data_IF_747981425483
#
_entry.id   IF_747981425483
#
_cell.length_a   1.000
_cell.length_b   1.000
_cell.length_c   1.000
_cell.angle_alpha   90.00
_cell.angle_beta   90.00
_cell.angle_gamma   90.00
#
_symmetry.space_group_name_H-M   'P 1'
#
loop_
_entity.id
_entity.type
_entity.pdbx_description
1 polymer ?
#
# COMPACT_ATOMS: atom_id res chain seq x y z
N UNK A 1 7.28 -1.57 -2.48
CA UNK A 1 6.28 -0.20 -2.29
C UNK A 1 6.47 -0.46 -1.12
N UNK A 2 6.74 0.88 -0.18
CA UNK A 2 6.21 1.26 1.61
C UNK A 2 5.95 2.86 1.61
N UNK A 3 4.35 2.89 1.62
CA UNK A 3 3.82 4.21 1.93
C UNK A 3 4.20 4.68 3.38
N UNK A 4 5.45 4.60 3.99
CA UNK A 4 5.79 5.16 4.94
C UNK A 4 7.15 4.72 5.32
N UNK A 5 8.27 5.02 4.00
CA UNK A 5 9.28 4.15 3.91
C UNK A 5 10.28 4.76 5.04
N UNK A 6 10.04 5.99 5.96
CA UNK A 6 11.05 6.61 6.93
C UNK A 6 12.38 6.44 6.60
N UNK A 7 13.36 5.90 6.76
CA UNK A 7 14.88 6.47 6.37
C UNK A 7 15.42 5.57 5.40
N UNK A 8 13.99 4.57 4.70
CA UNK A 8 14.46 3.79 3.85
C UNK A 8 14.48 2.19 4.13
N UNK A 9 14.82 1.53 5.28
CA UNK A 9 15.09 0.39 6.11
C UNK A 9 14.56 -0.80 5.37
N UNK A 10 13.14 -0.90 5.72
CA UNK A 10 12.77 -1.87 4.97
C UNK A 10 12.97 -2.35 3.30
N UNK A 11 12.73 -1.25 3.09
CA UNK A 11 13.28 -1.10 1.34
C UNK A 11 14.39 -1.54 1.35
N UNK A 12 15.43 -1.05 1.74
CA UNK A 12 17.16 -1.70 1.80
C UNK A 12 17.45 -2.72 2.28
N UNK A 13 16.36 -3.34 3.00
CA UNK A 13 16.43 -4.59 3.64
C UNK A 13 15.71 -6.19 2.83
N UNK A 14 14.75 -5.32 2.11
CA UNK A 14 14.01 -6.14 0.79
C UNK A 14 15.18 -6.50 0.12
N UNK A 15 15.98 -5.28 -0.15
CA UNK A 15 17.04 -5.37 -1.61
C UNK A 15 18.48 -6.34 -1.17
N UNK A 16 18.39 -6.30 0.16
CA UNK A 16 19.41 -6.91 0.22
C UNK A 16 19.07 -8.35 0.26
N UNK A 17 18.53 -8.79 1.00
CA UNK A 17 17.62 -10.31 1.17
C UNK A 17 17.59 -10.83 -0.14
N UNK A 18 17.03 -10.30 -1.23
CA UNK A 18 17.00 -10.42 -2.85
C UNK A 18 18.16 -10.88 -3.36
N UNK A 19 19.45 -9.76 -2.86
CA UNK A 19 20.69 -10.32 -3.47
C UNK A 19 21.35 -11.44 -2.98
N UNK A 20 21.21 -11.43 -1.62
CA UNK A 20 21.42 -12.88 -0.75
C UNK A 20 20.95 -14.28 -1.42
N UNK A 21 19.54 -14.40 -2.42
CA UNK A 21 19.08 -15.15 -2.48
C UNK A 21 19.19 -14.88 -4.38
N UNK A 22 19.20 -14.01 -4.91
CA UNK A 22 19.62 -13.91 -6.42
C UNK A 22 20.62 -12.74 -6.76
N UNK A 23 21.94 -12.78 -6.73
CA UNK A 23 22.59 -11.46 -7.11
C UNK A 23 22.04 -10.91 -8.18
N UNK A 24 22.04 -11.72 -9.32
CA UNK A 24 21.12 -10.66 -10.56
C UNK A 24 19.88 -10.38 -10.64
N UNK A 25 19.09 -10.33 -9.54
CA UNK A 25 17.68 -10.12 -9.29
C UNK A 25 18.22 -8.56 -9.10
N UNK A 26 16.74 -7.81 -9.88
CA UNK A 26 16.46 -6.43 -9.32
C UNK A 26 15.42 -5.88 -8.90
N UNK A 27 15.28 -5.21 -7.71
CA UNK A 27 14.22 -4.59 -7.52
C UNK A 27 14.04 -3.47 -7.81
N UNK A 28 12.85 -2.97 -8.08
CA UNK A 28 12.60 -1.33 -8.49
C UNK A 28 11.95 -1.06 -6.91
N UNK A 29 12.51 -0.13 -6.17
CA UNK A 29 12.49 0.06 -4.49
C UNK A 29 11.56 1.13 -4.92
N UNK A 30 10.03 1.37 -4.36
CA UNK A 30 8.88 2.44 -4.14
C UNK A 30 8.74 3.32 -2.91
N UNK A 31 9.08 4.05 -2.05
CA UNK A 31 8.52 4.72 -1.03
C UNK A 31 7.50 5.99 -0.96
N UNK A 32 7.10 6.46 -0.15
CA UNK A 32 6.74 7.43 0.42
C UNK A 32 7.12 7.69 1.96
N UNK A 33 7.53 9.24 1.91
CA UNK A 33 7.98 9.80 3.47
C UNK A 33 7.23 11.12 3.38
N UNK A 34 6.69 11.12 4.85
CA UNK A 34 6.07 12.90 4.97
C UNK A 34 6.91 13.45 5.77
N UNK A 35 8.16 12.96 6.44
CA UNK A 35 9.55 13.99 6.98
C UNK A 35 10.35 14.48 5.87
N UNK A 36 10.46 15.64 6.06
CA UNK A 36 11.93 16.26 4.90
C UNK A 36 13.04 15.36 5.72
N UNK A 37 13.79 15.17 6.89
CA UNK A 37 14.72 14.59 7.43
C UNK A 37 14.55 13.16 7.11
N UNK A 38 13.54 12.14 6.96
CA UNK A 38 13.59 11.17 6.73
C UNK A 38 13.54 10.84 5.43
N UNK A 39 12.79 11.52 4.54
CA UNK A 39 13.05 11.98 2.91
C UNK A 39 14.54 11.66 2.53
N UNK A 40 15.15 12.62 3.34
CA UNK A 40 16.64 13.02 2.45
C UNK A 40 17.82 11.87 2.86
N UNK A 41 17.78 11.10 3.77
CA UNK A 41 17.71 9.88 3.94
C UNK A 41 17.69 9.09 3.75
N UNK A 42 16.38 8.62 3.20
CA UNK A 42 16.14 7.58 2.52
C UNK A 42 16.46 7.84 0.84
N UNK A 43 16.05 9.03 0.20
CA UNK A 43 16.68 9.45 -0.42
C UNK A 43 17.71 9.02 -1.47
N UNK A 44 19.09 9.65 0.03
CA UNK A 44 20.51 9.36 -0.26
C UNK A 44 20.63 7.87 -0.12
N UNK A 45 20.08 7.02 0.60
CA UNK A 45 20.63 5.71 0.96
C UNK A 45 19.89 4.83 -0.53
N UNK A 46 19.01 5.21 -1.10
CA UNK A 46 18.45 4.50 -2.30
C UNK A 46 19.28 4.97 -3.71
N UNK A 47 19.69 6.35 -3.64
CA UNK A 47 20.72 6.59 -4.78
C UNK A 47 21.99 6.26 -4.48
N UNK A 48 22.53 5.69 -3.34
CA UNK A 48 24.16 5.16 -3.06
C UNK A 48 23.80 3.58 -3.52
N UNK A 49 22.47 3.15 -3.76
CA UNK A 49 22.28 1.65 -3.78
C UNK A 49 21.98 1.65 -5.58
N UNK A 50 21.85 2.39 -6.54
CA UNK A 50 21.64 2.74 -7.50
C UNK A 50 20.18 2.75 -8.23
N UNK A 51 19.25 2.88 -7.27
CA UNK A 51 18.37 3.24 -7.14
C UNK A 51 17.53 4.44 -7.70
N UNK A 52 16.48 4.94 -8.44
CA UNK A 52 15.83 6.01 -8.94
C UNK A 52 15.69 7.28 -7.38
N UNK A 53 15.84 8.21 -7.41
CA UNK A 53 15.22 9.45 -6.86
C UNK A 53 13.72 9.46 -6.80
N UNK A 54 13.39 9.66 -8.27
CA UNK A 54 12.29 9.86 -8.56
C UNK A 54 11.18 8.18 -7.75
N UNK A 55 11.55 7.23 -7.32
CA UNK A 55 10.85 6.26 -6.57
C UNK A 55 10.20 6.83 -5.47
N UNK A 56 11.00 7.48 -4.89
CA UNK A 56 10.80 8.06 -3.57
C UNK A 56 10.15 9.24 -3.28
N UNK A 57 9.13 9.75 -2.83
CA UNK A 57 8.13 10.54 -3.07
C UNK A 57 8.01 11.40 -1.33
N UNK A 58 7.86 12.73 -1.89
CA UNK A 58 7.86 13.44 -0.43
C UNK A 58 6.33 13.94 -0.42
N UNK A 59 5.63 13.41 0.53
CA UNK A 59 4.50 14.10 1.11
C UNK A 59 3.95 13.01 2.07
N UNK A 60 2.69 13.85 2.44
CA UNK A 60 1.83 12.73 3.48
C UNK A 60 0.78 11.59 2.13
N UNK A 61 1.05 10.55 2.70
CA UNK A 61 0.39 9.54 1.85
C UNK A 61 -1.11 9.06 1.51
N UNK A 62 -1.61 9.67 2.24
CA UNK A 62 -3.58 9.82 2.57
C UNK A 62 -3.98 11.02 1.75
N UNK A 63 -3.67 12.11 1.77
CA UNK A 63 -3.58 13.27 1.02
C UNK A 63 -3.22 13.24 -0.46
N UNK A 64 -1.98 13.15 -0.14
CA UNK A 64 -1.16 13.06 -1.84
C UNK A 64 -0.53 12.10 -2.05
N UNK A 65 -0.97 11.12 -2.25
CA UNK A 65 -0.65 9.91 -2.84
C UNK A 65 0.44 10.13 -4.04
N UNK A 66 1.40 9.84 -3.89
CA UNK A 66 2.41 10.03 -4.89
C UNK A 66 2.84 8.85 -5.91
N UNK A 67 1.98 8.18 -5.53
CA UNK A 67 2.25 6.72 -6.85
C UNK A 67 0.46 6.43 -7.00
N UNK A 68 -0.87 7.31 -7.20
CA UNK A 68 -1.80 6.99 -7.10
C UNK A 68 -2.28 5.58 -8.59
N UNK A 69 -1.82 5.94 -9.41
CA UNK A 69 -2.10 5.32 -10.63
C UNK A 69 -1.12 4.15 -10.55
N UNK A 70 -0.18 4.13 -9.75
CA UNK A 70 0.56 2.42 -9.97
C UNK A 70 0.05 1.30 -9.28
N UNK A 71 0.51 0.08 -9.21
CA UNK A 71 0.59 -0.83 -9.17
C UNK A 71 1.61 -1.74 -8.60
N UNK A 72 1.73 -2.59 -7.17
CA UNK A 72 3.18 -3.27 -7.20
C UNK A 72 2.72 -4.42 -6.80
N UNK A 73 3.82 -5.20 -6.91
CA UNK A 73 3.80 -6.83 -6.85
C UNK A 73 3.87 -7.22 -5.08
N UNK A 74 5.14 -6.47 -4.45
CA UNK A 74 5.77 -6.13 -2.91
C UNK A 74 5.32 -5.13 -2.42
N UNK A 75 4.56 -5.41 -0.96
CA UNK A 75 4.77 -4.40 -0.26
C UNK A 75 5.08 -4.42 0.58
N UNK A 76 6.09 -3.40 1.58
CA UNK A 76 6.46 -3.85 3.26
C UNK A 76 6.13 -2.39 3.50
N UNK A 77 5.78 -2.54 4.83
CA UNK A 77 5.67 -1.53 5.46
C UNK A 77 5.70 -1.63 7.22
N UNK A 78 5.60 -0.62 7.94
CA UNK A 78 6.32 -0.01 8.88
C UNK A 78 5.68 1.09 9.69
N UNK A 79 4.43 1.10 9.32
CA UNK A 79 3.63 2.56 9.30
C UNK A 79 3.73 2.68 11.02
N UNK A 80 3.64 4.38 11.11
CA UNK A 80 3.67 4.81 12.71
C UNK A 80 2.82 3.80 13.52
N UNK A 81 2.58 3.89 14.68
CA UNK A 81 2.02 3.05 15.88
C UNK A 81 1.56 3.87 16.60
N UNK A 82 -0.21 3.80 16.31
CA UNK A 82 -1.02 5.09 16.95
C UNK A 82 -1.51 6.43 16.37
N UNK A 83 -0.43 6.73 14.92
CA UNK A 83 -1.05 7.68 14.59
C UNK A 83 -2.20 7.80 14.23
N UNK A 84 -2.42 9.39 14.53
CA UNK A 84 -3.85 9.98 15.39
C UNK A 84 -3.39 10.66 13.33
N UNK A 85 -4.34 10.35 12.55
CA UNK A 85 -4.84 10.40 11.37
C UNK A 85 -6.28 11.91 11.20
N UNK A 86 -6.07 12.74 12.50
CA UNK A 86 -7.51 13.92 12.40
C UNK A 86 -7.27 14.97 11.61
N UNK A 87 -5.59 15.16 11.72
CA UNK A 87 -5.69 16.52 10.68
C UNK A 87 -5.86 16.31 8.82
N UNK A 88 -5.75 14.58 8.45
CA UNK A 88 -6.14 13.92 7.06
C UNK A 88 -7.98 13.69 6.89
N UNK A 89 -8.61 13.72 8.11
CA UNK A 89 -10.10 13.14 8.64
C UNK A 89 -11.12 13.76 7.49
N UNK A 90 -10.93 15.35 7.12
CA UNK A 90 -11.81 15.60 6.28
C UNK A 90 -11.37 15.21 4.43
N UNK A 91 -10.31 15.19 4.22
CA UNK A 91 -9.76 13.98 3.07
C UNK A 91 -10.31 12.77 3.07
N UNK A 92 -9.63 11.57 4.10
CA UNK A 92 -10.23 10.36 4.17
C UNK A 92 -11.93 10.00 4.32
N UNK A 93 -12.44 11.10 5.03
CA UNK A 93 -14.23 11.20 4.85
C UNK A 93 -14.27 11.62 3.76
N UNK A 94 -13.97 12.45 2.71
CA UNK A 94 -14.77 12.66 1.88
C UNK A 94 -14.40 11.84 0.63
N UNK A 95 -13.23 10.96 0.52
CA UNK A 95 -12.53 10.21 -0.64
C UNK A 95 -13.95 8.71 -0.18
N UNK A 96 -13.87 8.45 1.35
CA UNK A 96 -14.66 7.01 1.44
C UNK A 96 -16.04 7.61 1.01
N UNK A 97 -16.91 8.69 1.30
CA UNK A 97 -17.98 9.07 1.22
C UNK A 97 -18.70 9.08 -0.19
N UNK A 98 -17.73 9.44 -1.08
CA UNK A 98 -17.61 10.01 -2.41
C UNK A 98 -17.84 8.67 -3.55
N UNK A 99 -16.40 7.94 -2.75
CA UNK A 99 -16.05 7.20 -3.77
C UNK A 99 -16.23 5.57 -2.86
N UNK A 100 -16.44 5.34 -1.99
CA UNK A 100 -17.23 3.77 -1.04
C UNK A 100 -16.05 2.81 -1.69
N UNK A 101 -16.06 1.76 -1.95
CA UNK A 101 -15.81 0.53 -2.11
C UNK A 101 -14.51 0.89 -3.45
N UNK A 102 -14.88 1.91 -4.57
CA UNK A 102 -13.84 2.46 -5.21
C UNK A 102 -12.97 3.04 -4.95
N UNK A 103 -13.12 3.85 -3.96
CA UNK A 103 -11.74 4.31 -3.39
C UNK A 103 -11.22 3.83 -2.29
N UNK A 104 -9.83 3.86 -1.71
CA UNK A 104 -9.07 3.50 -1.09
C UNK A 104 -9.23 3.11 0.64
N UNK A 105 -10.14 4.00 0.89
CA UNK A 105 -10.72 3.80 2.33
C UNK A 105 -12.05 3.12 2.03
N UNK A 106 -12.41 2.37 1.26
CA UNK A 106 -14.12 2.15 1.34
C UNK A 106 -14.75 1.30 2.45
N UNK A 107 -13.18 -0.01 3.03
CA UNK A 107 -14.16 -0.81 3.87
C UNK A 107 -14.32 -0.44 5.16
N UNK A 108 -14.16 1.15 5.55
CA UNK A 108 -14.10 1.43 6.41
C UNK A 108 -13.25 2.49 7.22
N UNK A 109 -13.45 3.31 8.44
CA UNK A 109 -12.44 4.34 8.54
C UNK A 109 -12.44 4.12 9.92
N UNK A 110 -11.11 3.71 10.99
CA UNK A 110 -10.87 3.17 12.08
C UNK A 110 -10.75 4.40 13.12
N UNK A 111 -11.19 4.57 14.58
CA UNK A 111 -11.06 5.61 15.13
C UNK A 111 -9.74 6.49 14.51
N UNK A 112 -10.21 8.24 15.09
CA UNK A 112 -9.14 8.96 14.58
C UNK A 112 -7.60 8.56 15.80
N UNK A 113 -7.63 7.94 16.65
CA UNK A 113 -6.42 7.90 17.02
C UNK A 113 -5.92 6.18 16.78
N UNK A 114 -5.98 5.85 15.75
CA UNK A 114 -5.52 4.36 15.25
C UNK A 114 -5.44 4.76 13.28
N UNK A 115 -4.94 5.16 12.94
CA UNK A 115 -4.29 5.27 11.32
C UNK A 115 -3.92 3.98 10.92
N UNK A 116 -3.38 3.03 11.90
CA UNK A 116 -2.61 1.99 10.93
C UNK A 116 -3.25 1.17 10.53
N UNK A 117 -4.91 0.76 10.37
CA UNK A 117 -5.79 0.27 9.22
C UNK A 117 -5.71 1.29 8.13
N UNK A 118 -5.55 2.50 7.63
CA UNK A 118 -5.28 3.47 6.79
C UNK A 118 -4.55 2.65 6.08
N UNK A 119 -3.45 3.04 7.05
CA UNK A 119 -2.33 2.25 6.04
C UNK A 119 -2.17 1.05 4.87
N UNK A 120 -2.79 0.36 5.68
CA UNK A 120 -3.22 -1.25 4.85
C UNK A 120 -3.75 -1.47 4.08
N UNK A 121 -5.27 -0.22 4.03
CA UNK A 121 -6.14 0.07 3.23
C UNK A 121 -5.19 0.48 1.81
N UNK A 122 -4.75 1.73 2.32
CA UNK A 122 -3.99 2.02 1.32
C UNK A 122 -2.94 1.02 0.45
N UNK A 123 -2.31 0.59 1.04
CA UNK A 123 -1.52 -0.90 0.41
C UNK A 123 -2.11 -1.86 -0.62
N UNK A 124 -3.56 -2.33 -0.22
CA UNK A 124 -4.17 -2.64 -0.60
C UNK A 124 -4.83 -2.41 -2.31
N UNK A 125 -5.04 -1.20 -1.97
CA UNK A 125 -5.63 0.37 -3.13
C UNK A 125 -4.74 -0.07 -4.25
N UNK A 126 -2.80 -0.23 -4.17
CA UNK A 126 -2.38 -0.38 -4.97
C UNK A 126 -1.78 -2.34 -5.71
N UNK A 127 -2.69 -2.99 -4.88
CA UNK A 127 -2.25 -4.15 -5.52
C UNK A 127 -2.86 -4.67 -6.74
N UNK A 128 -1.88 -5.27 -7.78
CA UNK A 128 -2.26 -6.05 -9.27
C UNK A 128 -3.45 -6.47 -9.41
N UNK A 129 -4.59 -6.47 -10.33
CA UNK A 129 -5.36 -7.87 -10.46
C UNK A 129 -5.14 -9.01 -10.16
N UNK A 130 -3.86 -9.37 -10.41
CA UNK A 130 -3.36 -11.01 -10.94
C UNK A 130 -2.53 -11.20 -9.34
N UNK A 131 -2.81 -10.27 -8.26
CA UNK A 131 -2.49 -10.38 -6.88
C UNK A 131 -0.86 -9.98 -6.76
N UNK A 132 -0.85 -9.17 -5.19
CA UNK A 132 0.26 -8.93 -4.77
C UNK A 132 0.63 -9.53 -3.02
N UNK A 133 1.81 -9.39 -3.06
CA UNK A 133 1.82 -9.38 -1.64
C UNK A 133 2.27 -8.54 -0.37
N UNK A 134 1.44 -8.31 0.47
CA UNK A 134 1.98 -7.24 1.72
C UNK A 134 2.27 -8.45 2.79
N UNK A 135 3.19 -7.45 3.76
CA UNK A 135 4.03 -7.66 4.88
C UNK A 135 3.56 -6.08 5.32
N UNK A 136 2.74 -6.00 6.56
CA UNK A 136 2.75 -4.76 7.23
C UNK A 136 3.02 -5.55 8.67
N UNK A 137 4.05 -4.50 9.40
CA UNK A 137 3.93 -4.82 10.71
C UNK A 137 3.84 -3.71 11.93
N UNK A 138 2.59 -4.29 12.57
CA UNK A 138 2.22 -3.13 13.41
C UNK A 138 2.00 -4.18 14.80
N UNK A 139 2.15 -3.85 15.53
CA UNK A 139 2.05 -4.49 16.98
C UNK A 139 1.02 -4.42 17.47
N UNK A 140 0.07 -3.77 17.03
CA UNK A 140 -1.53 -3.72 17.43
C UNK A 140 -2.56 -4.22 16.57
N UNK A 141 -2.15 -5.38 15.31
CA UNK A 141 -3.47 -5.61 14.63
C UNK A 141 -4.18 -6.54 15.89
N UNK A 142 -5.52 -6.10 16.40
CA UNK A 142 -6.14 -6.74 16.89
C UNK A 142 -7.09 -7.61 15.88
N UNK A 143 -7.73 -8.37 16.89
CA UNK A 143 -8.29 -10.04 15.92
C UNK A 143 -9.26 -9.33 15.11
N UNK A 144 -10.23 -8.26 15.36
CA UNK A 144 -11.00 -7.63 14.77
C UNK A 144 -10.37 -7.05 13.43
N UNK A 145 -9.62 -6.19 12.89
CA UNK A 145 -8.70 -6.40 12.03
C UNK A 145 -8.63 -7.13 10.49
N UNK A 146 -7.75 -8.31 11.47
CA UNK A 146 -7.68 -9.26 10.90
C UNK A 146 -9.32 -10.00 10.00
N UNK A 147 -10.10 -10.01 10.46
CA UNK A 147 -11.73 -10.47 10.49
C UNK A 147 -11.58 -9.42 9.06
N UNK A 148 -12.11 -8.52 9.22
CA UNK A 148 -11.99 -7.06 8.30
C UNK A 148 -11.15 -7.58 7.04
N UNK A 149 -9.90 -7.84 7.27
CA UNK A 149 -9.22 -8.24 6.69
C UNK A 149 -9.74 -9.46 5.20
N UNK A 150 -9.90 -10.73 5.86
CA UNK A 150 -10.49 -11.67 5.57
C UNK A 150 -11.96 -11.36 4.46
N UNK A 151 -12.75 -10.31 5.58
CA UNK A 151 -14.10 -9.88 4.76
C UNK A 151 -13.49 -9.16 3.85
N UNK A 152 -12.39 -8.38 3.67
CA UNK A 152 -12.08 -7.57 2.67
C UNK A 152 -11.48 -8.73 1.18
N UNK A 153 -10.62 -9.61 1.28
CA UNK A 153 -10.37 -10.82 0.50
C UNK A 153 -11.91 -11.20 0.03
N UNK A 154 -12.66 -11.92 0.66
CA UNK A 154 -14.09 -12.15 0.41
C UNK A 154 -14.79 -11.11 -0.43
N UNK A 155 -15.08 -9.43 -0.34
CA UNK A 155 -15.75 -8.74 -1.21
C UNK A 155 -14.86 -8.95 -2.36
N UNK A 156 -13.19 -8.56 -2.22
CA UNK A 156 -12.50 -8.43 -4.04
C UNK A 156 -13.02 -9.90 -4.79
N UNK A 157 -12.91 -10.78 -3.84
CA UNK A 157 -13.22 -12.52 -4.47
C UNK A 157 -14.77 -12.30 -5.34
N UNK A 158 -15.40 -11.59 -4.60
CA UNK A 158 -17.04 -11.32 -5.00
C UNK A 158 -16.86 -10.38 -5.94
N UNK A 159 -16.53 -9.15 -6.18
CA UNK A 159 -16.38 -7.99 -6.87
C UNK A 159 -15.78 -8.46 -8.50
N UNK A 160 -14.74 -8.96 -8.18
CA UNK A 160 -13.83 -9.65 -9.24
C UNK A 160 -14.75 -10.90 -9.96
N UNK A 161 -14.91 -11.69 -9.42
CA UNK A 161 -16.56 -12.46 -10.02
C UNK A 161 -17.37 -12.21 -10.49
N UNK A 162 -17.95 -10.71 -9.93
CA UNK A 162 -19.26 -10.40 -10.56
C UNK A 162 -18.55 -9.74 -11.71
N UNK A 163 -17.89 -8.71 -11.54
CA UNK A 163 -17.10 -8.08 -12.88
C UNK A 163 -16.68 -9.10 -14.15
N UNK A 164 -16.34 -10.55 -13.55
CA UNK A 164 -15.92 -11.50 -14.87
C UNK A 164 -17.31 -11.59 -15.64
N UNK A 165 -18.26 -11.92 -14.37
CA UNK A 165 -19.15 -13.19 -14.84
C UNK A 165 -20.12 -12.08 -15.50
N UNK A 166 -20.24 -10.91 -15.23
CA UNK A 166 -21.01 -9.80 -16.00
C UNK A 166 -20.52 -9.02 -17.45
N UNK A 167 -19.14 -9.25 -17.21
CA UNK A 167 -18.56 -8.27 -18.59
C UNK A 167 -17.95 -8.99 -19.74
N UNK A 168 -18.14 -9.81 -20.11
CA UNK A 168 -17.93 -10.54 -21.11
C UNK A 168 -19.46 -11.59 -21.99
N UNK A 169 -20.16 -11.08 -23.14
CA UNK A 169 -20.64 -11.74 -23.78
C UNK A 169 -19.95 -12.84 -25.28
N UNK A 170 -18.76 -13.02 -24.70
CA UNK A 170 -17.67 -14.13 -25.93
C UNK A 170 -16.71 -14.38 -24.62
N UNK A 171 -17.77 -15.67 -24.35
CA UNK A 171 -16.55 -17.10 -23.91
C UNK A 171 -17.33 -18.25 -24.32
N UNK A 172 -18.30 -18.57 -25.43
CA UNK A 172 -18.71 -19.52 -25.88
C UNK A 172 -18.20 -19.87 -27.36
N UNK A 173 -17.69 -20.64 -27.27
CA UNK A 173 -16.60 -21.24 -28.40
C UNK A 173 -15.17 -20.59 -27.94
N UNK A 174 -14.27 -21.30 -27.78
CA UNK A 174 -13.39 -22.62 -27.96
C UNK A 174 -13.17 -23.54 -27.08
N UNK A 175 -13.78 -25.12 -27.26
CA UNK A 175 -13.15 -26.39 -26.01
C UNK A 175 -11.61 -25.97 -26.35
#
# INVERSE_FOLDING_TARGET
FDPACGTGGMLSVADEYLHELNPDGQLELFGQEYTDESYAICGSDMMIKGQSLENIKFDDSFTKDGFSNSKFDYMLANPPFGLEWKPEEEFIRKEYDQQGHDGRFGVGLPRINDGSFLFLQHMISKMKPEGSRIGNYTPKLTCQQYITLLEIITCWIKTFLCYFLTSRPAFKREI
#
